data_IF_018383308931
#
_entry.id   IF_018383308931
#
_cell.length_a   1.000
_cell.length_b   1.000
_cell.length_c   1.000
_cell.angle_alpha   90.00
_cell.angle_beta   90.00
_cell.angle_gamma   90.00
#
_symmetry.space_group_name_H-M   'P 1'
#
loop_
_entity.id
_entity.type
_entity.pdbx_description
1 polymer ?
#
# COMPACT_ATOMS: atom_id res chain seq x y z
N UNK A 1 -1.62 13.66 -25.27
CA UNK A 1 -0.30 13.92 -25.36
C UNK A 1 0.86 12.61 -26.29
N UNK A 2 1.51 12.60 -26.41
CA UNK A 2 2.51 11.66 -27.20
C UNK A 2 2.78 10.58 -26.18
N UNK A 3 3.00 9.20 -26.65
CA UNK A 3 3.36 8.47 -25.70
C UNK A 3 4.70 8.39 -25.43
N UNK A 4 6.01 9.42 -25.81
CA UNK A 4 6.93 9.68 -25.41
C UNK A 4 6.94 10.58 -23.89
N UNK A 5 5.97 11.68 -24.11
CA UNK A 5 5.70 12.46 -22.74
C UNK A 5 5.35 11.62 -21.63
N UNK A 6 4.01 10.72 -22.46
CA UNK A 6 3.43 9.83 -21.09
C UNK A 6 4.26 9.00 -20.31
N UNK A 7 5.11 8.18 -20.88
CA UNK A 7 6.59 7.57 -20.65
C UNK A 7 7.41 8.25 -19.52
N UNK A 8 7.80 9.55 -20.00
CA UNK A 8 8.21 10.40 -19.23
C UNK A 8 7.19 11.10 -17.60
N UNK A 9 6.09 11.06 -18.25
CA UNK A 9 5.51 11.67 -16.82
C UNK A 9 5.37 10.60 -16.04
N UNK A 10 5.12 8.86 -16.37
CA UNK A 10 5.13 7.99 -15.57
C UNK A 10 6.55 7.87 -14.85
N UNK A 11 7.50 7.67 -15.47
CA UNK A 11 8.74 7.51 -14.75
C UNK A 11 8.98 8.85 -13.75
N UNK A 12 8.63 9.84 -13.94
CA UNK A 12 8.56 11.09 -12.69
C UNK A 12 7.64 10.83 -11.81
N UNK A 13 6.62 9.96 -11.83
CA UNK A 13 5.67 9.66 -11.06
C UNK A 13 6.26 8.27 -10.14
N UNK A 14 7.47 7.79 -10.88
CA UNK A 14 7.52 6.29 -10.08
C UNK A 14 8.64 6.37 -9.38
N UNK A 15 9.56 7.46 -9.81
CA UNK A 15 10.75 7.76 -8.69
C UNK A 15 10.29 9.19 -8.02
N UNK A 16 9.26 10.03 -7.93
CA UNK A 16 9.30 10.95 -7.03
C UNK A 16 9.27 10.42 -5.91
N UNK A 17 10.38 11.36 -5.14
CA UNK A 17 10.51 11.39 -3.78
C UNK A 17 10.68 12.43 -2.71
N UNK A 18 10.85 13.60 -3.64
CA UNK A 18 10.45 14.97 -3.14
C UNK A 18 9.47 15.66 -3.10
N UNK A 19 8.88 16.76 -2.16
CA UNK A 19 7.89 18.31 -2.52
C UNK A 19 8.27 18.74 -4.05
N UNK A 20 9.75 18.85 -4.38
CA UNK A 20 10.13 19.72 -5.60
C UNK A 20 9.79 18.98 -6.90
N UNK A 21 10.54 17.30 -6.88
CA UNK A 21 9.55 16.73 -7.99
C UNK A 21 7.93 16.42 -8.41
N UNK A 22 7.01 16.17 -7.31
CA UNK A 22 6.15 16.28 -7.76
C UNK A 22 5.43 17.82 -7.44
N UNK A 23 6.03 18.73 -6.73
CA UNK A 23 5.17 19.93 -7.38
C UNK A 23 5.84 19.87 -8.95
N UNK A 24 7.09 20.21 -9.34
CA UNK A 24 7.18 20.23 -10.73
C UNK A 24 6.75 18.94 -12.02
N UNK A 25 5.83 17.90 -11.31
CA UNK A 25 4.92 16.99 -12.30
C UNK A 25 3.52 17.90 -12.42
N UNK A 26 2.84 18.63 -11.07
CA UNK A 26 1.55 18.84 -10.81
C UNK A 26 1.69 19.90 -11.91
N UNK A 27 3.05 21.00 -12.19
CA UNK A 27 2.88 22.09 -12.90
C UNK A 27 3.11 21.83 -14.20
N UNK A 28 3.89 21.07 -14.73
CA UNK A 28 3.56 19.99 -16.15
C UNK A 28 2.08 19.67 -16.16
N UNK A 29 1.55 19.87 -15.55
CA UNK A 29 -0.15 19.28 -15.86
C UNK A 29 -1.44 20.26 -15.90
N UNK A 30 -2.37 20.02 -16.81
CA UNK A 30 -3.10 21.08 -17.07
C UNK A 30 -4.25 20.81 -15.79
N UNK A 31 -3.70 21.53 -14.50
CA UNK A 31 -4.18 21.35 -13.54
C UNK A 31 -5.25 22.52 -12.75
N UNK A 32 -6.25 22.56 -13.37
CA UNK A 32 -6.95 23.48 -12.63
C UNK A 32 -7.40 23.86 -11.32
N UNK A 33 -6.87 25.79 -11.45
CA UNK A 33 -7.01 26.15 -9.96
C UNK A 33 -8.67 25.63 -9.38
N UNK A 34 -8.13 25.64 -7.97
CA UNK A 34 -8.98 25.13 -6.85
C UNK A 34 -10.67 26.24 -7.01
N UNK A 35 -10.11 27.82 -6.90
CA UNK A 35 -10.79 28.61 -7.17
C UNK A 35 -11.97 28.87 -8.59
N UNK A 36 -11.31 27.68 -9.53
CA UNK A 36 -12.68 27.43 -10.82
C UNK A 36 -13.15 26.26 -10.81
N UNK A 37 -12.81 25.30 -10.61
CA UNK A 37 -13.96 24.23 -9.92
C UNK A 37 -13.82 23.53 -8.38
N UNK A 38 -14.43 23.55 -7.68
CA UNK A 38 -13.86 22.77 -6.27
C UNK A 38 -15.87 21.72 -6.15
N UNK A 39 -15.59 20.39 -5.39
CA UNK A 39 -16.40 19.97 -5.12
C UNK A 39 -17.05 20.98 -3.59
N UNK A 40 -18.40 20.44 -3.16
CA UNK A 40 -18.88 21.39 -1.85
C UNK A 40 -19.46 20.26 -1.35
N UNK A 41 -20.60 20.68 -0.19
CA UNK A 41 -21.09 19.91 0.80
C UNK A 41 -22.32 18.78 -0.36
N UNK A 42 -23.09 17.65 -0.57
CA UNK A 42 -23.75 16.92 -0.82
C UNK A 42 -23.73 17.04 -1.72
N UNK A 43 -22.76 16.52 -2.39
CA UNK A 43 -22.24 16.51 -4.36
C UNK A 43 -22.04 17.72 -4.46
N UNK A 44 -22.17 18.86 -4.26
CA UNK A 44 -22.38 19.77 -4.77
C UNK A 44 -21.22 20.43 -5.46
N UNK A 45 -21.36 20.67 -6.79
CA UNK A 45 -20.39 21.22 -7.59
C UNK A 45 -20.18 22.78 -8.09
N UNK A 46 -19.26 23.51 -7.49
CA UNK A 46 -19.11 24.95 -7.71
C UNK A 46 -18.20 25.43 -8.55
N UNK A 47 -18.80 25.96 -9.73
CA UNK A 47 -18.11 25.91 -11.10
C UNK A 47 -18.09 24.59 -12.20
N UNK A 48 -17.91 24.79 -13.49
CA UNK A 48 -17.84 23.85 -14.27
C UNK A 48 -16.64 23.16 -14.48
N UNK A 49 -17.07 21.98 -14.90
CA UNK A 49 -15.81 20.72 -15.09
C UNK A 49 -15.47 21.30 -16.57
N UNK A 50 -13.90 21.62 -16.90
CA UNK A 50 -13.43 21.48 -17.96
C UNK A 50 -12.40 20.17 -18.45
N UNK A 51 -13.45 19.63 -19.95
CA UNK A 51 -12.67 18.65 -20.37
C UNK A 51 -11.05 19.45 -20.79
N UNK A 52 -10.38 17.56 -20.12
CA UNK A 52 -9.51 18.03 -20.59
C UNK A 52 -8.24 18.60 -19.86
N UNK A 53 -8.52 18.81 -18.42
CA UNK A 53 -7.95 19.31 -17.26
C UNK A 53 -8.13 18.14 -16.31
N UNK A 54 -7.09 18.20 -14.88
CA UNK A 54 -7.33 17.37 -14.04
C UNK A 54 -7.66 18.64 -12.84
N UNK A 55 -8.91 17.35 -11.81
CA UNK A 55 -9.68 18.82 -11.08
C UNK A 55 -8.74 17.90 -9.50
N UNK A 56 -9.02 18.76 -8.48
CA UNK A 56 -8.55 17.91 -7.07
C UNK A 56 -10.14 18.05 -6.66
N UNK A 57 -10.43 16.21 -6.38
CA UNK A 57 -11.52 15.63 -6.25
C UNK A 57 -11.30 15.41 -4.57
N UNK A 58 -12.23 15.47 -3.82
CA UNK A 58 -12.32 14.68 -2.25
C UNK A 58 -11.72 13.17 -2.22
N UNK A 59 -10.90 12.57 -1.45
CA UNK A 59 -10.62 11.55 -1.33
C UNK A 59 -12.17 11.25 -0.08
N UNK A 60 -12.51 9.88 -1.43
CA UNK A 60 -13.96 9.59 -0.83
C UNK A 60 -14.77 10.17 -1.28
N UNK A 61 -14.62 11.29 -2.14
CA UNK A 61 -16.29 11.87 -2.76
C UNK A 61 -16.34 12.87 -1.49
N UNK A 62 -16.13 12.81 -0.66
CA UNK A 62 -16.21 13.71 0.72
C UNK A 62 -15.67 14.74 1.20
N UNK A 63 -15.93 16.23 1.47
CA UNK A 63 -14.89 17.02 1.60
C UNK A 63 -15.00 17.08 3.74
N UNK A 64 -15.69 16.14 3.99
CA UNK A 64 -15.85 16.15 5.26
C UNK A 64 -14.22 15.27 6.02
N UNK A 65 -13.80 14.68 5.01
CA UNK A 65 -12.39 13.15 5.16
C UNK A 65 -11.59 13.75 6.19
N UNK A 66 -11.70 15.20 6.27
CA UNK A 66 -10.06 15.42 6.92
C UNK A 66 -10.00 14.12 8.68
N UNK A 67 -11.03 15.03 9.53
CA UNK A 67 -11.72 13.63 10.70
C UNK A 67 -11.11 12.40 10.62
N UNK A 68 -11.69 11.78 9.10
CA UNK A 68 -11.65 10.18 9.33
C UNK A 68 -10.19 9.87 8.82
N UNK A 69 -9.38 11.13 8.01
CA UNK A 69 -8.42 10.66 7.63
C UNK A 69 -7.37 11.11 9.16
N UNK A 70 -7.65 12.44 9.57
CA UNK A 70 -6.48 12.61 10.48
C UNK A 70 -6.68 12.42 12.13
N UNK A 71 -6.36 11.14 12.01
CA UNK A 71 -6.00 10.19 13.54
C UNK A 71 -4.92 10.07 14.09
N UNK A 72 -4.54 10.46 15.42
CA UNK A 72 -3.71 10.70 16.18
C UNK A 72 -3.05 8.91 16.28
N UNK A 73 -2.02 8.24 16.01
CA UNK A 73 -1.49 7.42 15.90
C UNK A 73 -0.05 7.27 15.69
N UNK A 74 0.76 6.54 16.11
CA UNK A 74 2.23 5.92 15.67
C UNK A 74 2.70 6.24 13.77
N UNK A 75 3.45 6.99 13.35
CA UNK A 75 3.48 7.02 11.83
C UNK A 75 4.13 6.23 11.44
N UNK A 76 4.75 4.78 12.10
CA UNK A 76 4.80 3.32 11.66
C UNK A 76 3.26 2.86 11.55
N UNK A 77 2.16 2.96 11.94
CA UNK A 77 1.00 2.50 11.49
C UNK A 77 0.25 2.44 10.18
N UNK A 78 0.65 3.64 9.43
CA UNK A 78 -0.04 3.78 8.27
C UNK A 78 1.40 3.26 7.38
N UNK A 79 2.16 2.95 7.16
CA UNK A 79 3.19 1.91 6.70
C UNK A 79 2.35 0.81 6.86
N UNK A 80 2.06 0.32 8.15
CA UNK A 80 1.88 -1.37 8.12
C UNK A 80 0.99 -1.27 7.88
N UNK A 81 -0.28 -0.60 7.59
CA UNK A 81 -1.69 -0.76 7.10
C UNK A 81 -1.45 -0.84 5.88
N UNK A 82 -0.60 -0.15 4.78
CA UNK A 82 -0.34 -0.06 3.89
C UNK A 82 0.57 -1.72 2.80
N UNK A 83 1.65 -2.13 4.12
CA UNK A 83 2.24 -3.12 3.79
C UNK A 83 0.70 -4.30 3.93
N UNK A 84 -0.10 -4.52 5.08
CA UNK A 84 -1.08 -5.56 5.01
C UNK A 84 -1.85 -5.14 3.75
N UNK A 85 -2.53 -4.07 3.15
CA UNK A 85 -3.23 -4.06 1.68
C UNK A 85 -2.31 -4.63 0.61
N UNK A 86 -0.92 -4.80 0.78
CA UNK A 86 -0.19 -5.13 -0.29
C UNK A 86 -0.47 -6.76 -0.09
N UNK A 87 -0.05 -7.08 0.99
CA UNK A 87 -0.10 -9.01 1.36
C UNK A 87 -2.05 -9.29 1.04
N UNK A 88 -2.51 -8.35 1.61
CA UNK A 88 -3.73 -8.94 0.87
C UNK A 88 -4.16 -9.01 -0.68
N UNK A 89 -3.44 -8.00 -1.35
CA UNK A 89 -3.62 -7.78 -2.56
C UNK A 89 -3.00 -8.87 -3.42
N UNK A 90 -1.94 -9.57 -2.64
CA UNK A 90 -1.11 -10.84 -3.26
C UNK A 90 -1.99 -11.99 -3.15
N UNK A 91 -2.40 -12.26 -2.07
CA UNK A 91 -3.77 -13.19 -1.71
C UNK A 91 -4.70 -13.46 -2.39
N UNK A 92 -5.61 -12.00 -2.45
CA UNK A 92 -6.70 -11.22 -3.56
C UNK A 92 -6.63 -11.90 -4.73
N UNK A 93 -4.88 -11.94 -5.57
CA UNK A 93 -4.75 -11.91 -6.58
C UNK A 93 -4.84 -13.52 -6.89
N UNK A 94 -4.12 -14.60 -6.37
CA UNK A 94 -4.46 -16.19 -5.84
C UNK A 94 -5.64 -16.52 -6.12
N UNK A 95 -6.58 -15.83 -4.78
CA UNK A 95 -7.44 -16.36 -5.05
C UNK A 95 -8.74 -16.32 -6.19
N UNK A 96 -8.47 -15.02 -7.04
CA UNK A 96 -9.12 -14.56 -8.02
C UNK A 96 -8.63 -15.49 -9.47
N UNK A 97 -7.35 -16.25 -9.48
CA UNK A 97 -6.64 -16.94 -10.05
C UNK A 97 -7.03 -18.15 -9.79
N UNK A 98 -7.35 -18.65 -8.78
CA UNK A 98 -7.99 -19.92 -8.15
C UNK A 98 -9.34 -20.04 -9.12
N UNK A 99 -10.30 -18.96 -8.57
CA UNK A 99 -11.73 -18.50 -9.12
C UNK A 99 -12.54 -18.96 -10.62
N UNK A 100 -10.61 -18.46 -11.32
CA UNK A 100 -11.28 -18.52 -12.82
C UNK A 100 -10.68 -19.98 -13.17
N UNK A 101 -10.04 -20.91 -12.72
CA UNK A 101 -9.89 -22.28 -12.74
C UNK A 101 -10.79 -23.21 -12.14
N UNK A 102 -11.15 -23.03 -10.95
CA UNK A 102 -12.62 -23.42 -10.36
C UNK A 102 -13.67 -22.60 -9.75
N UNK A 103 -14.58 -22.25 -10.56
CA UNK A 103 -15.60 -21.68 -10.14
C UNK A 103 -16.72 -21.39 -8.74
N UNK A 104 -16.52 -22.97 -8.27
CA UNK A 104 -17.23 -23.46 -7.03
C UNK A 104 -16.15 -23.73 -6.05
N UNK A 105 -14.34 -23.25 -6.43
CA UNK A 105 -13.67 -23.60 -4.91
C UNK A 105 -13.73 -22.90 -3.98
N UNK A 106 -13.88 -23.59 -2.53
CA UNK A 106 -13.87 -22.63 -1.75
C UNK A 106 -13.16 -21.84 -1.04
N UNK A 107 -13.44 -20.76 -0.71
CA UNK A 107 -12.58 -19.57 -0.15
C UNK A 107 -11.45 -20.45 1.28
N UNK A 108 -10.32 -19.78 1.88
CA UNK A 108 -9.37 -20.33 2.47
C UNK A 108 -10.76 -19.72 4.04
N UNK A 109 -10.11 -20.59 5.05
CA UNK A 109 -11.22 -20.02 6.49
C UNK A 109 -10.07 -19.21 7.06
N UNK A 110 -8.93 -18.94 6.91
CA UNK A 110 -8.09 -17.85 7.72
C UNK A 110 -7.15 -17.19 6.76
N UNK A 111 -6.68 -15.99 7.29
CA UNK A 111 -5.87 -15.57 6.44
C UNK A 111 -4.19 -16.67 6.00
N UNK A 112 -3.78 -17.38 7.42
CA UNK A 112 -3.10 -18.10 7.07
C UNK A 112 -3.31 -18.96 6.31
N UNK A 113 -4.65 -20.12 6.50
CA UNK A 113 -4.50 -21.03 5.64
C UNK A 113 -4.59 -20.62 4.04
N UNK A 114 -4.95 -19.12 3.67
CA UNK A 114 -4.40 -18.68 2.58
C UNK A 114 -3.02 -18.60 1.92
N UNK A 115 -2.40 -18.12 2.91
CA UNK A 115 -1.08 -18.15 3.13
C UNK A 115 -0.15 -19.48 3.00
N UNK A 116 -0.34 -20.55 3.16
CA UNK A 116 -0.35 -21.79 3.15
C UNK A 116 -0.56 -22.79 1.97
N UNK A 117 -1.86 -22.08 0.89
CA UNK A 117 -2.68 -23.00 0.23
C UNK A 117 -2.25 -22.15 -1.18
N UNK A 118 -1.86 -21.23 -1.12
CA UNK A 118 -1.59 -19.94 -2.24
C UNK A 118 -0.16 -19.85 -1.93
N UNK A 119 0.47 -20.47 -1.25
CA UNK A 119 2.39 -19.58 -1.34
C UNK A 119 3.17 -20.54 -0.82
N UNK A 120 2.24 -21.67 -0.31
CA UNK A 120 3.13 -23.01 0.66
C UNK A 120 3.93 -22.43 1.35
N UNK A 121 3.73 -21.57 2.33
CA UNK A 121 4.10 -20.96 3.69
C UNK A 121 3.70 -21.84 5.32
N UNK A 122 4.22 -22.55 5.41
CA UNK A 122 3.98 -23.06 6.67
C UNK A 122 3.40 -22.65 8.16
N UNK A 123 2.35 -22.85 8.37
CA UNK A 123 2.30 -22.64 10.00
C UNK A 123 2.94 -22.33 11.13
N UNK A 124 2.97 -21.36 11.65
CA UNK A 124 4.07 -21.17 12.70
C UNK A 124 4.49 -22.83 13.60
N UNK A 125 3.58 -22.88 14.27
CA UNK A 125 3.20 -24.28 14.99
C UNK A 125 3.90 -25.24 14.22
N UNK A 126 4.25 -25.76 13.15
CA UNK A 126 4.68 -26.39 12.10
C UNK A 126 5.96 -26.75 11.91
N UNK A 127 6.75 -25.10 12.05
CA UNK A 127 8.38 -24.66 11.50
C UNK A 127 9.29 -25.71 12.14
N UNK A 128 8.24 -25.87 13.64
CA UNK A 128 10.16 -27.10 14.57
C UNK A 128 10.03 -28.53 13.62
N UNK A 129 8.91 -28.95 13.34
CA UNK A 129 8.33 -30.14 12.78
C UNK A 129 9.33 -30.22 10.97
N UNK A 130 9.44 -29.56 10.69
CA UNK A 130 9.96 -29.03 9.07
C UNK A 130 11.29 -30.39 9.31
N UNK A 131 11.54 -31.11 8.11
CA UNK A 131 12.81 -31.97 7.80
C UNK A 131 13.75 -30.97 7.12
N UNK A 132 14.73 -30.95 6.92
CA UNK A 132 15.92 -30.42 6.06
C UNK A 132 15.51 -30.00 4.69
N UNK A 133 14.69 -30.79 3.43
CA UNK A 133 14.01 -30.54 2.26
C UNK A 133 13.31 -29.46 2.66
N UNK A 134 12.10 -29.57 3.45
CA UNK A 134 11.02 -28.88 3.56
C UNK A 134 11.46 -27.52 3.57
N UNK A 135 12.16 -27.61 4.80
CA UNK A 135 12.74 -26.42 5.00
C UNK A 135 13.52 -25.38 4.07
N UNK A 136 14.11 -25.75 2.92
CA UNK A 136 14.82 -25.85 2.03
C UNK A 136 13.97 -25.42 0.96
N UNK A 137 12.86 -25.75 0.58
CA UNK A 137 11.79 -25.50 -0.24
C UNK A 137 10.91 -24.40 0.30
N UNK A 138 10.39 -24.40 1.73
CA UNK A 138 10.01 -23.08 2.24
C UNK A 138 10.45 -22.13 2.42
N UNK A 139 11.82 -21.77 2.24
CA UNK A 139 13.07 -20.95 2.62
C UNK A 139 13.32 -20.15 0.50
N UNK A 140 13.25 -21.37 -0.40
CA UNK A 140 12.93 -20.65 -1.86
C UNK A 140 11.53 -19.91 -1.85
N UNK A 141 10.48 -20.72 -1.20
CA UNK A 141 9.20 -19.80 -1.59
C UNK A 141 9.18 -18.32 -0.99
N UNK A 142 9.61 -18.37 0.53
CA UNK A 142 9.84 -17.28 0.99
C UNK A 142 10.64 -15.89 0.23
N UNK A 143 11.62 -16.65 -0.56
CA UNK A 143 12.35 -15.61 -0.95
C UNK A 143 12.08 -15.30 -2.56
N UNK A 144 11.14 -15.94 -3.11
CA UNK A 144 10.40 -15.63 -3.97
C UNK A 144 9.11 -14.71 -3.80
N UNK A 145 8.36 -14.97 -2.53
CA UNK A 145 6.99 -13.81 -2.19
C UNK A 145 7.80 -12.64 -1.84
N UNK A 146 8.64 -12.66 -1.31
CA UNK A 146 9.18 -11.52 -0.15
C UNK A 146 9.31 -10.50 -1.80
N UNK A 147 10.21 -10.76 -3.04
CA UNK A 147 9.87 -9.75 -4.43
C UNK A 147 8.90 -9.07 -4.59
N UNK A 148 7.89 -9.58 -4.07
CA UNK A 148 6.29 -9.21 -4.60
C UNK A 148 5.65 -8.57 -3.59
N UNK A 149 6.18 -7.96 -2.36
CA UNK A 149 5.91 -6.84 -1.57
C UNK A 149 7.49 -5.96 -0.93
N UNK A 150 6.90 -4.75 -1.28
CA UNK A 150 8.60 -4.14 -0.38
C UNK A 150 7.75 -2.43 -0.03
N UNK A 151 8.82 -2.26 1.17
CA UNK A 151 8.83 -0.67 1.71
C UNK A 151 10.35 -0.06 1.37
N UNK A 152 10.35 1.25 0.60
CA UNK A 152 11.56 1.69 0.63
C UNK A 152 11.35 3.33 1.42
N UNK A 153 12.65 3.05 2.25
CA UNK A 153 12.50 4.61 2.83
C UNK A 153 13.57 5.29 2.39
N UNK A 154 13.40 6.54 1.63
CA UNK A 154 14.70 7.42 0.93
C UNK A 154 14.20 8.50 1.96
N UNK A 155 15.70 9.22 2.04
CA UNK A 155 16.09 10.62 2.65
C UNK A 155 16.40 11.35 1.57
N UNK A 156 15.87 12.92 1.61
CA UNK A 156 16.73 13.19 0.60
C UNK A 156 17.63 14.67 1.70
N UNK A 157 18.76 14.60 1.87
CA UNK A 157 20.00 15.07 2.37
C UNK A 157 19.47 16.79 2.56
N UNK A 158 18.99 17.35 1.37
CA UNK A 158 19.46 18.87 1.12
C UNK A 158 18.23 19.23 1.74
N UNK A 159 16.53 18.90 1.40
CA UNK A 159 15.58 19.52 2.43
C UNK A 159 15.11 18.20 3.32
N UNK A 160 15.87 18.09 3.86
CA UNK A 160 15.75 16.46 5.20
C UNK A 160 14.36 15.90 5.01
N UNK A 161 13.65 15.53 3.95
CA UNK A 161 12.73 15.05 3.89
C UNK A 161 12.56 13.93 3.83
N UNK A 162 11.62 12.83 4.15
CA UNK A 162 11.86 11.16 3.71
C UNK A 162 10.24 11.04 2.96
N UNK A 163 10.72 9.78 2.44
CA UNK A 163 9.96 9.62 1.61
C UNK A 163 9.62 7.86 1.72
N UNK A 164 8.33 7.49 1.66
CA UNK A 164 8.33 5.69 2.34
C UNK A 164 7.50 5.68 0.39
N UNK A 165 7.51 4.73 0.02
CA UNK A 165 7.38 4.43 -1.04
C UNK A 165 7.08 2.29 -0.54
N UNK A 166 5.64 2.30 -0.91
CA UNK A 166 5.05 0.84 -0.53
C UNK A 166 4.79 0.81 -2.41
N UNK A 167 5.03 -1.01 -2.33
CA UNK A 167 4.54 -1.44 -3.49
C UNK A 167 4.54 -3.14 -3.41
N UNK A 168 3.64 -3.13 -3.88
CA UNK A 168 3.05 -5.00 -4.18
C UNK A 168 2.43 -5.18 -5.95
N UNK A 169 3.29 -6.38 -6.07
CA UNK A 169 2.56 -7.00 -7.32
C UNK A 169 1.67 -7.88 -6.88
N UNK A 170 0.22 -7.55 -6.55
CA UNK A 170 -0.92 -7.75 -6.09
C UNK A 170 -1.65 -7.54 -7.12
N UNK A 171 -2.86 -8.18 -7.07
CA UNK A 171 -4.16 -7.69 -8.00
C UNK A 171 -3.94 -6.59 -9.05
N UNK A 172 -3.44 -5.55 -7.87
CA UNK A 172 -3.88 -3.92 -8.31
C UNK A 172 -4.96 -3.44 -9.35
N UNK A 173 -5.25 -2.79 -9.41
CA UNK A 173 -6.94 -1.48 -9.94
C UNK A 173 -6.73 -1.41 -11.51
N UNK A 174 -8.23 -1.43 -11.95
CA UNK A 174 -8.43 -0.96 -13.31
C UNK A 174 -8.37 0.78 -12.86
N UNK A 175 -7.73 1.44 -13.65
CA UNK A 175 -8.07 3.15 -13.76
C UNK A 175 -9.55 3.38 -13.18
N UNK A 176 -10.38 3.38 -14.10
CA UNK A 176 -11.56 3.27 -14.01
C UNK A 176 -12.29 2.95 -12.34
N UNK A 177 -11.77 2.21 -11.28
CA UNK A 177 -12.21 1.60 -10.01
C UNK A 177 -11.48 2.47 -9.47
N UNK A 178 -10.13 2.82 -9.85
CA UNK A 178 -9.32 3.48 -8.28
C UNK A 178 -9.92 4.84 -7.33
N UNK A 179 -10.71 5.26 -7.78
CA UNK A 179 -11.63 6.05 -6.57
C UNK A 179 -12.74 5.59 -5.88
N UNK A 180 -13.45 4.28 -6.52
CA UNK A 180 -13.89 3.70 -5.65
C UNK A 180 -13.34 2.52 -4.76
N UNK A 181 -12.31 2.14 -4.84
CA UNK A 181 -11.49 1.14 -4.08
C UNK A 181 -10.19 2.03 -3.43
N UNK A 182 -9.02 2.29 -4.42
CA UNK A 182 -7.90 2.98 -3.34
C UNK A 182 -8.40 4.54 -2.47
N UNK A 183 -8.75 5.26 -3.41
CA UNK A 183 -8.97 6.75 -3.15
C UNK A 183 -10.54 6.47 -2.27
N UNK A 184 -11.56 5.38 -1.61
CA UNK A 184 -12.39 5.81 -1.22
C UNK A 184 -11.90 5.82 0.69
N UNK A 185 -13.64 5.97 1.22
CA UNK A 185 -13.12 5.72 2.84
C UNK A 185 -14.34 5.18 3.54
N UNK A 186 -13.63 4.08 3.66
CA UNK A 186 -14.96 2.93 4.73
C UNK A 186 -15.60 1.93 3.90
N UNK A 187 -15.39 2.01 2.54
CA UNK A 187 -16.12 1.18 1.44
C UNK A 187 -14.79 -0.35 1.45
N UNK A 188 -15.42 -1.17 2.27
CA UNK A 188 -14.44 -2.13 2.01
C UNK A 188 -15.79 -3.49 2.32
N UNK A 189 -15.54 -4.66 1.60
CA UNK A 189 -15.70 -6.07 0.88
C UNK A 189 -15.23 -7.17 2.00
N UNK A 190 -13.97 -6.40 2.68
CA UNK A 190 -12.86 -7.29 3.47
C UNK A 190 -13.80 -8.09 4.74
N UNK A 191 -14.49 -6.97 5.08
CA UNK A 191 -15.33 -8.24 6.19
C UNK A 191 -16.12 -9.71 6.10
N UNK A 192 -16.52 -9.57 4.71
CA UNK A 192 -16.50 -10.87 3.94
C UNK A 192 -15.42 -12.18 3.52
N UNK A 193 -14.80 -11.75 3.50
CA UNK A 193 -13.90 -12.36 2.95
C UNK A 193 -12.47 -13.26 4.00
N UNK A 194 -12.81 -14.05 5.20
CA UNK A 194 -12.19 -14.48 6.00
C UNK A 194 -10.91 -14.88 5.69
N UNK A 195 -10.38 -15.30 4.51
CA UNK A 195 -8.95 -15.44 4.09
C UNK A 195 -8.01 -14.19 4.03
N UNK A 196 -8.71 -12.98 4.13
CA UNK A 196 -7.54 -11.57 4.07
C UNK A 196 -7.63 -11.38 5.86
N UNK A 197 -6.48 -10.25 5.90
CA UNK A 197 -6.33 -9.88 7.44
C UNK A 197 -7.85 -8.78 8.00
N UNK A 198 -8.40 -8.19 7.21
CA UNK A 198 -9.47 -7.51 7.21
C UNK A 198 -9.29 -5.86 8.06
N UNK A 199 -10.61 -5.23 8.69
CA UNK A 199 -10.35 -3.63 9.08
C UNK A 199 -9.14 -3.45 9.88
N UNK A 200 -7.84 -3.79 9.87
CA UNK A 200 -7.25 -2.85 10.48
C UNK A 200 -7.38 -1.44 9.99
N UNK A 201 -8.00 -0.23 11.18
CA UNK A 201 -7.76 0.71 11.23
C UNK A 201 -8.42 1.37 10.32
N UNK A 202 -8.15 3.29 10.18
CA UNK A 202 -9.35 3.53 8.94
C UNK A 202 -8.94 3.36 7.75
N UNK A 203 -7.90 2.38 7.08
CA UNK A 203 -7.35 1.81 5.70
C UNK A 203 -6.38 2.76 5.95
N UNK A 204 -6.06 2.78 4.65
CA UNK A 204 -4.25 2.93 4.05
C UNK A 204 -4.53 5.00 4.08
N UNK A 205 -5.55 5.33 3.81
CA UNK A 205 -5.81 6.45 3.65
C UNK A 205 -4.85 7.35 5.22
N UNK A 206 -4.81 6.98 6.15
CA UNK A 206 -3.84 7.55 7.25
C UNK A 206 -2.82 7.89 6.89
N UNK A 207 -1.55 7.11 5.90
CA UNK A 207 -1.19 7.88 5.39
C UNK A 207 -1.27 9.32 4.74
N UNK A 208 -1.94 9.42 4.41
CA UNK A 208 -2.19 11.02 3.46
C UNK A 208 -2.30 12.17 4.60
N UNK A 209 -2.87 11.74 6.34
CA UNK A 209 -2.27 12.81 7.12
C UNK A 209 -0.33 12.62 7.57
N UNK A 210 0.24 11.58 7.70
CA UNK A 210 1.46 11.79 7.68
C UNK A 210 2.48 12.00 6.56
N UNK A 211 1.82 12.36 5.39
CA UNK A 211 2.69 12.94 3.84
C UNK A 211 1.94 14.39 3.78
N UNK A 212 2.62 15.30 3.01
CA UNK A 212 2.48 16.39 2.20
C UNK A 212 1.83 15.81 0.86
N UNK A 213 2.78 15.20 0.34
CA UNK A 213 1.91 14.54 -1.24
C UNK A 213 2.06 12.79 -0.70
N UNK A 214 0.91 12.46 -1.65
CA UNK A 214 0.92 10.83 -1.99
C UNK A 214 0.81 10.33 -3.34
N UNK A 215 1.95 9.96 -3.60
CA UNK A 215 1.58 9.71 -5.26
C UNK A 215 1.23 8.08 -5.27
N UNK A 216 0.12 7.65 -6.09
CA UNK A 216 -0.42 6.43 -6.42
C UNK A 216 -0.68 5.68 -7.83
N UNK A 217 -0.19 4.59 -8.43
CA UNK A 217 -0.29 3.90 -9.25
C UNK A 217 -1.32 2.91 -8.82
N UNK A 218 -1.38 2.06 -10.10
CA UNK A 218 -2.16 0.86 -10.49
C UNK A 218 -2.22 0.35 -11.55
N UNK A 219 -1.83 -1.04 -11.36
CA UNK A 219 -2.22 -1.49 -12.89
C UNK A 219 -3.46 -2.66 -12.37
N UNK A 220 -4.06 -3.23 -13.57
CA UNK A 220 -4.96 -4.61 -12.88
C UNK A 220 -3.97 -5.37 -13.63
N UNK A 221 -3.82 -6.74 -12.31
CA UNK A 221 -3.04 -7.40 -12.91
C UNK A 221 -3.52 -8.53 -14.23
N UNK A 222 -3.08 -8.52 -14.83
CA UNK A 222 -3.34 -9.82 -16.55
C UNK A 222 -4.11 -10.88 -16.10
N UNK A 223 -3.68 -11.64 -15.25
CA UNK A 223 -4.68 -12.79 -15.59
C UNK A 223 -5.51 -12.96 -14.71
N UNK A 224 -6.35 -11.54 -14.02
CA UNK A 224 -7.35 -11.72 -13.56
C UNK A 224 -8.15 -10.76 -14.11
N UNK A 225 -7.83 -10.44 -15.49
CA UNK A 225 -8.51 -9.18 -16.16
C UNK A 225 -9.55 -9.60 -16.83
N UNK A 226 -10.62 -8.89 -16.68
CA UNK A 226 -12.02 -9.12 -17.59
C UNK A 226 -12.12 -9.06 -19.08
N UNK A 227 -12.24 -9.23 -19.86
CA UNK A 227 -12.89 -8.89 -21.43
C UNK A 227 -13.07 -7.26 -21.06
N UNK A 228 -12.76 -6.24 -21.82
CA UNK A 228 -12.97 -4.87 -21.52
C UNK A 228 -12.53 -4.31 -21.25
N UNK A 229 -11.78 -4.68 -19.82
CA UNK A 229 -10.98 -3.89 -18.90
C UNK A 229 -9.65 -3.13 -19.27
N UNK A 230 -9.83 -2.41 -18.69
CA UNK A 230 -8.24 -1.39 -19.00
C UNK A 230 -6.78 -2.21 -18.72
N UNK A 231 -6.46 -1.87 -19.94
CA UNK A 231 -4.93 -2.51 -19.54
C UNK A 231 -3.34 -2.00 -19.11
N UNK A 232 -4.13 -0.65 -18.94
CA UNK A 232 -3.24 0.44 -18.74
C UNK A 232 -2.82 0.52 -17.28
N UNK A 233 -2.32 2.00 -16.85
CA UNK A 233 -1.90 2.21 -15.41
C UNK A 233 -2.87 3.67 -14.68
N UNK A 234 -3.55 3.39 -14.39
CA UNK A 234 -4.61 4.50 -13.32
C UNK A 234 -3.40 5.09 -12.33
N UNK A 235 -3.59 6.51 -12.42
CA UNK A 235 -3.07 6.97 -11.18
C UNK A 235 -3.31 8.23 -10.84
N UNK A 236 -2.68 9.10 -9.39
CA UNK A 236 -3.26 10.15 -9.08
C UNK A 236 -2.25 11.20 -8.01
N UNK A 237 -2.28 11.97 -7.70
CA UNK A 237 -1.38 12.52 -6.33
C UNK A 237 -2.70 12.84 -5.63
N UNK A 238 -2.37 12.77 -4.21
CA UNK A 238 -3.30 12.98 -3.57
C UNK A 238 -2.45 14.25 -2.34
N UNK A 239 -2.96 15.48 -1.90
CA UNK A 239 -2.78 16.29 -1.15
C UNK A 239 -3.46 16.85 -0.13
N UNK A 240 -2.84 17.21 1.05
CA UNK A 240 -3.80 18.44 1.91
C UNK A 240 -4.23 19.51 1.07
N UNK A 241 -5.45 19.94 1.12
CA UNK A 241 -6.14 21.31 0.73
C UNK A 241 -6.73 22.24 1.44
N UNK A 242 -5.97 23.62 2.24
CA UNK A 242 -6.93 24.33 2.71
C UNK A 242 -7.62 25.20 2.23
N UNK A 243 -9.34 25.57 1.97
CA UNK A 243 -9.82 26.27 1.50
C UNK A 243 -9.52 27.98 2.17
N UNK A 244 -9.77 29.24 1.48
CA UNK A 244 -9.70 29.84 1.71
C UNK A 244 -10.77 30.99 2.52
N UNK A 245 -11.83 29.93 2.74
CA UNK A 245 -12.62 30.20 3.34
C UNK A 245 -13.71 28.99 4.20
N UNK A 246 -12.43 28.34 4.52
CA UNK A 246 -13.36 27.18 5.19
C UNK A 246 -11.76 26.88 6.73
N UNK A 247 -12.34 26.51 7.25
CA UNK A 247 -11.40 26.52 8.72
C UNK A 247 -10.88 25.16 9.01
N UNK A 248 -11.81 23.74 8.37
CA UNK A 248 -10.63 22.50 7.92
C UNK A 248 -10.35 22.32 6.70
N UNK A 249 -9.12 21.54 7.24
CA UNK A 249 -8.99 21.23 5.71
C UNK A 249 -9.33 19.91 5.38
N UNK A 250 -9.50 19.56 3.99
CA UNK A 250 -9.30 17.58 3.30
C UNK A 250 -8.18 17.38 2.72
N UNK A 251 -8.58 16.32 2.42
CA UNK A 251 -7.62 15.63 1.25
C UNK A 251 -8.12 15.58 0.24
N UNK A 252 -7.69 16.01 -1.10
CA UNK A 252 -8.23 15.78 -2.57
C UNK A 252 -6.92 15.06 -3.31
N UNK A 253 -7.02 14.22 -4.19
CA UNK A 253 -6.82 14.04 -5.22
C UNK A 253 -7.29 14.43 -6.75
N UNK A 254 -6.02 14.25 -7.98
CA UNK A 254 -6.25 14.59 -9.22
C UNK A 254 -7.37 13.42 -9.67
N UNK A 255 -8.04 13.96 -10.67
CA UNK A 255 -9.15 13.33 -11.42
C UNK A 255 -9.15 14.16 -12.59
N UNK A 256 -9.54 13.29 -13.80
CA UNK A 256 -9.56 13.57 -15.32
C UNK A 256 -10.97 13.65 -15.10
N UNK A 257 -12.27 12.76 -14.33
CA UNK A 257 -13.17 12.83 -14.89
C UNK A 257 -14.21 13.70 -13.61
N UNK A 258 -15.30 13.57 -13.82
CA UNK A 258 -16.64 14.27 -13.07
C UNK A 258 -16.91 13.75 -11.96
N UNK A 259 -16.63 12.68 -11.80
CA UNK A 259 -17.46 11.14 -11.16
C UNK A 259 -15.95 10.71 -9.89
N UNK A 260 -14.98 11.36 -10.32
CA UNK A 260 -13.72 11.45 -9.60
C UNK A 260 -12.63 9.77 -10.63
N UNK A 261 -12.89 9.85 -11.70
CA UNK A 261 -11.83 8.78 -12.56
C UNK A 261 -10.80 9.59 -12.25
N UNK A 262 -10.06 8.17 -12.26
CA UNK A 262 -8.18 8.56 -12.20
C UNK A 262 -7.58 9.03 -13.22
N UNK A 263 -6.95 9.62 -13.54
CA UNK A 263 -5.80 9.76 -14.55
C UNK A 263 -5.58 8.46 -15.15
N UNK A 264 -5.10 8.26 -16.35
CA UNK A 264 -4.33 6.70 -17.02
C UNK A 264 -3.45 6.73 -17.91
N UNK A 265 -2.34 6.25 -18.01
CA UNK A 265 -1.52 5.43 -19.23
C UNK A 265 -2.15 4.50 -19.87
N UNK A 266 -1.77 3.84 -20.98
CA UNK A 266 -1.89 3.20 -21.86
C UNK A 266 -1.28 1.75 -21.51
N UNK A 267 -1.35 0.95 -21.91
CA UNK A 267 -0.78 -0.58 -22.00
C UNK A 267 0.97 0.05 -22.49
N UNK A 268 1.24 0.47 -23.39
CA UNK A 268 1.95 0.52 -23.83
C UNK A 268 3.34 0.85 -23.17
N UNK A 269 2.59 2.13 -22.94
CA UNK A 269 3.39 3.55 -21.82
C UNK A 269 4.03 2.68 -20.55
N UNK A 270 2.65 1.78 -20.18
CA UNK A 270 3.18 1.06 -18.33
C UNK A 270 4.37 -0.28 -18.78
N UNK A 271 3.86 -0.79 -19.87
CA UNK A 271 5.27 -1.88 -20.21
C UNK A 271 6.26 -1.48 -20.56
N UNK A 272 6.55 -0.07 -21.36
CA UNK A 272 7.92 0.75 -21.46
C UNK A 272 8.24 1.04 -20.00
N UNK A 273 7.91 1.75 -19.19
CA UNK A 273 8.20 1.65 -18.12
C UNK A 273 8.41 0.77 -16.81
N UNK A 274 8.29 -0.65 -17.42
CA UNK A 274 8.52 -2.18 -16.41
C UNK A 274 7.49 -2.05 -15.07
N UNK A 275 6.06 -0.71 -15.41
CA UNK A 275 5.12 -1.61 -14.49
C UNK A 275 4.32 -1.92 -14.21
N UNK A 276 4.44 -3.39 -14.09
CA UNK A 276 3.91 -4.67 -14.37
C UNK A 276 2.31 -4.40 -13.68
N UNK A 277 2.49 -5.20 -12.59
CA UNK A 277 1.13 -5.15 -11.69
C UNK A 277 0.67 -4.86 -10.45
N UNK A 278 -0.39 -4.47 -9.90
CA UNK A 278 -0.13 -4.04 -8.20
C UNK A 278 -0.12 -3.10 -8.34
N UNK A 279 -0.05 -2.10 -7.04
CA UNK A 279 -0.16 -0.85 -6.64
C UNK A 279 1.79 -0.28 -6.00
N UNK A 280 1.49 0.86 -6.39
CA UNK A 280 2.64 1.64 -6.14
C UNK A 280 1.84 2.41 -5.25
N UNK A 281 2.48 3.07 -3.86
CA UNK A 281 2.37 4.35 -3.17
C UNK A 281 3.56 4.75 -2.38
N UNK A 282 3.89 5.80 -2.99
CA UNK A 282 4.86 7.00 -2.47
C UNK A 282 4.32 8.28 -1.61
N UNK A 283 4.80 8.27 -0.50
CA UNK A 283 4.41 8.62 0.49
C UNK A 283 5.44 9.91 0.75
N UNK A 284 5.19 11.55 0.24
CA UNK A 284 6.77 12.49 -0.19
C UNK A 284 6.50 13.64 1.40
N UNK A 285 7.42 13.57 1.50
CA UNK A 285 7.61 14.54 3.14
C UNK A 285 7.19 13.85 3.98
N UNK A 286 7.28 12.60 4.08
CA UNK A 286 6.52 11.78 5.73
C UNK A 286 7.05 12.41 6.87
N UNK A 287 6.17 12.37 7.60
CA UNK A 287 6.47 12.86 9.16
C UNK A 287 6.70 11.45 9.63
N UNK A 288 7.48 11.30 10.69
CA UNK A 288 7.83 10.33 11.30
C UNK A 288 7.41 11.15 13.21
N UNK A 289 7.29 12.28 12.89
CA UNK A 289 6.71 13.07 14.60
C UNK A 289 7.87 12.74 15.63
N UNK A 290 8.73 12.67 15.23
CA UNK A 290 10.19 13.24 15.85
C UNK A 290 11.52 13.56 15.35
N UNK A 291 12.26 13.25 16.14
CA UNK A 291 13.72 13.34 15.09
C UNK A 291 14.01 12.27 13.94
N UNK A 292 14.01 12.67 12.84
CA UNK A 292 13.89 12.00 11.83
C UNK A 292 14.73 11.01 11.25
N UNK A 293 15.72 11.27 11.64
CA UNK A 293 16.97 10.55 12.17
C UNK A 293 16.50 9.14 12.58
N UNK A 294 15.82 9.18 14.12
CA UNK A 294 16.29 7.92 15.43
C UNK A 294 15.20 7.34 14.77
N UNK A 295 14.13 7.48 14.00
CA UNK A 295 12.82 6.60 13.37
C UNK A 295 12.97 6.00 12.23
N UNK A 296 13.72 6.77 11.12
CA UNK A 296 14.29 5.81 10.39
C UNK A 296 15.21 4.89 10.59
N UNK A 297 15.97 4.68 10.79
CA UNK A 297 17.28 4.23 12.03
C UNK A 297 16.64 2.57 12.56
N UNK A 298 15.16 3.27 12.91
CA UNK A 298 13.98 1.85 13.80
C UNK A 298 13.53 1.16 12.90
N UNK A 299 13.26 1.50 11.96
CA UNK A 299 12.13 1.44 11.08
C UNK A 299 11.96 -0.58 10.70
N UNK A 300 12.78 -0.90 10.96
CA UNK A 300 13.25 -2.57 11.15
C UNK A 300 12.27 -3.10 12.22
N UNK A 301 13.12 -2.35 13.52
CA UNK A 301 12.62 -2.94 14.47
C UNK A 301 10.83 -2.60 14.35
N UNK A 302 10.64 -1.47 14.26
CA UNK A 302 8.77 -0.63 14.43
C UNK A 302 8.80 -1.45 13.87
N UNK A 303 8.80 -2.16 12.28
CA UNK A 303 7.58 -3.02 11.70
C UNK A 303 8.19 -3.92 12.05
N UNK A 304 8.25 -4.75 12.91
CA UNK A 304 8.95 -6.47 13.31
C UNK A 304 7.99 -6.29 14.55
N UNK A 305 7.76 -5.17 15.16
CA UNK A 305 7.10 -5.06 16.16
C UNK A 305 5.38 -5.28 16.04
N UNK A 306 5.27 -4.05 14.93
CA UNK A 306 3.67 -4.03 14.67
C UNK A 306 2.80 -5.25 13.86
N UNK A 307 4.24 -5.45 12.52
CA UNK A 307 4.03 -6.59 11.82
C UNK A 307 4.37 -7.76 12.96
N UNK A 308 4.17 -8.29 13.99
CA UNK A 308 4.79 -9.12 14.86
C UNK A 308 5.18 -10.68 14.36
N UNK A 309 3.71 -10.89 13.66
CA UNK A 309 3.54 -12.33 12.17
C UNK A 309 3.12 -11.50 11.65
N UNK A 310 3.81 -11.04 9.78
CA UNK A 310 3.02 -11.13 8.82
C UNK A 310 2.81 -12.30 8.05
N UNK A 311 1.60 -12.35 7.56
CA UNK A 311 0.80 -13.42 6.76
C UNK A 311 1.74 -13.56 5.38
N UNK A 312 2.53 -12.96 4.91
CA UNK A 312 3.24 -13.25 3.75
C UNK A 312 4.80 -11.91 3.74
N UNK A 313 6.04 -12.62 3.32
CA UNK A 313 7.24 -12.37 3.56
C UNK A 313 7.31 -10.72 2.44
N UNK A 314 8.51 -9.73 3.22
CA UNK A 314 8.40 -8.51 2.32
C UNK A 314 9.97 -7.87 2.32
N UNK A 315 10.26 -7.17 1.33
CA UNK A 315 11.39 -6.56 1.62
C UNK A 315 11.46 -5.38 2.45
N UNK A 316 12.32 -4.49 2.63
CA UNK A 316 12.35 -3.44 3.75
C UNK A 316 14.03 -2.81 3.32
N UNK A 317 13.78 -2.00 2.20
CA UNK A 317 15.01 -0.69 1.80
C UNK A 317 14.80 0.49 2.50
N UNK A 318 16.02 0.68 3.60
CA UNK A 318 15.73 1.77 5.09
C UNK A 318 17.17 1.82 4.32
N UNK A 319 16.81 3.10 3.72
CA UNK A 319 18.02 4.09 3.46
C UNK A 319 19.21 3.44 2.72
N UNK A 320 18.96 2.40 2.02
CA UNK A 320 19.93 1.41 1.11
C UNK A 320 19.45 0.66 0.24
N UNK A 321 20.66 -0.01 -0.31
CA UNK A 321 19.57 -0.51 -1.80
C UNK A 321 19.40 -2.02 -1.81
N UNK A 322 20.64 -2.24 -0.25
CA UNK A 322 20.33 -3.82 -0.04
C UNK A 322 18.60 -3.96 0.78
N UNK A 323 18.01 -4.90 0.47
CA UNK A 323 17.07 -5.15 1.53
C UNK A 323 17.16 -6.00 2.28
N UNK A 324 16.60 -5.14 3.86
CA UNK A 324 16.49 -6.37 4.68
C UNK A 324 15.06 -7.35 4.59
N UNK A 325 15.62 -8.75 5.05
CA UNK A 325 14.09 -9.31 4.87
C UNK A 325 13.19 -9.36 6.16
N UNK A 326 12.18 -9.37 5.65
CA UNK A 326 10.93 -8.82 6.95
C UNK A 326 9.84 -10.22 6.26
N UNK A 327 10.57 -11.33 7.79
CA UNK A 327 10.22 -12.44 7.95
C UNK A 327 8.78 -12.78 9.37
N UNK A 328 8.28 -11.12 9.75
CA UNK A 328 8.03 -11.37 11.36
C UNK A 328 9.50 -12.00 12.35
N UNK A 329 8.92 -11.15 13.42
CA UNK A 329 9.48 -11.74 14.96
C UNK A 329 9.24 -13.18 14.89
N UNK A 330 7.83 -13.75 14.90
CA UNK A 330 7.35 -14.89 15.29
C UNK A 330 8.52 -15.98 14.37
N UNK A 331 8.77 -15.78 12.88
CA UNK A 331 9.78 -16.42 12.58
C UNK A 331 11.21 -16.43 12.70
N UNK A 332 11.93 -15.18 13.06
CA UNK A 332 12.81 -15.43 13.82
C UNK A 332 13.22 -15.68 15.02
N UNK A 333 12.15 -15.53 15.94
CA UNK A 333 12.25 -16.38 17.52
C UNK A 333 11.99 -17.93 16.73
N UNK A 334 11.08 -18.42 16.25
CA UNK A 334 11.18 -20.11 15.75
C UNK A 334 12.57 -20.52 15.58
N UNK A 335 13.33 -19.68 14.71
CA UNK A 335 14.79 -19.92 14.01
C UNK A 335 15.41 -20.33 15.30
N UNK A 336 15.47 -19.52 16.25
CA UNK A 336 16.10 -18.95 17.81
C UNK A 336 16.26 -20.64 18.72
N UNK A 337 15.12 -20.83 18.49
CA UNK A 337 14.67 -22.07 19.49
C UNK A 337 15.50 -23.53 19.35
N UNK A 338 15.73 -23.35 17.76
CA UNK A 338 16.48 -24.18 17.57
C UNK A 338 18.27 -24.35 17.77
N UNK A 339 18.55 -23.48 17.96
CA UNK A 339 20.21 -23.13 19.08
C UNK A 339 20.21 -22.96 20.37
N UNK A 340 19.27 -22.99 21.24
CA UNK A 340 19.29 -22.89 22.56
C UNK A 340 18.90 -24.55 22.76
N UNK A 341 19.86 -24.26 24.43
CA UNK A 341 19.56 -25.53 25.05
C UNK A 341 18.34 -26.28 25.19
N UNK A 342 17.60 -27.47 24.97
CA UNK A 342 16.19 -27.99 24.94
C UNK A 342 15.70 -27.56 26.12
N UNK A 343 16.31 -27.27 26.76
CA UNK A 343 15.77 -26.76 28.69
C UNK A 343 15.41 -25.42 28.53
N UNK A 344 15.77 -24.41 27.72
CA UNK A 344 15.72 -23.13 27.46
C UNK A 344 13.97 -23.27 27.04
N UNK A 345 13.14 -23.19 27.64
CA UNK A 345 11.20 -23.32 27.33
C UNK A 345 11.19 -21.60 26.71
N UNK A 346 10.82 -21.75 25.80
CA UNK A 346 10.24 -20.31 25.32
C UNK A 346 9.28 -20.29 25.26
N UNK A 347 8.47 -20.98 26.30
CA UNK A 347 7.29 -20.72 26.48
C UNK A 347 6.99 -19.45 27.58
N UNK A 348 6.44 -18.62 27.38
CA UNK A 348 5.45 -17.17 28.53
C UNK A 348 4.23 -17.88 28.62
N UNK A 349 4.13 -19.03 29.11
CA UNK A 349 3.16 -19.86 29.95
C UNK A 349 3.72 -19.36 31.36
N UNK A 350 3.24 -18.61 31.54
CA UNK A 350 2.78 -18.29 32.90
C UNK A 350 2.61 -19.24 33.67
N UNK A 351 4.01 -19.95 34.47
CA UNK A 351 3.22 -20.96 35.55
C UNK A 351 2.25 -19.72 36.35
N UNK A 352 1.50 -20.61 36.53
CA UNK A 352 -0.11 -20.34 37.50
C UNK A 352 0.53 -19.45 38.65
N UNK A 353 0.69 -18.48 38.77
CA UNK A 353 1.06 -17.80 40.01
C UNK A 353 0.07 -18.28 40.92
N UNK A 354 0.34 -18.61 42.18
CA UNK A 354 -0.77 -18.64 43.14
C UNK A 354 -1.55 -17.53 43.73
N UNK A 355 -2.59 -17.28 43.21
CA UNK A 355 -3.41 -16.39 43.79
C UNK A 355 -3.42 -15.86 44.87
N UNK A 356 -2.29 -15.29 45.55
CA UNK A 356 -2.39 -14.74 47.51
C UNK A 356 -3.28 -14.06 47.71
#
# INVERSE_FOLDING_TARGET
>A
MTAANDLDLLNRLLVARTTMQVEAIISSLPVQSLDMYQWDYRDKRIGTWLPGHLHWVPVGRDRGNGGRIKLAGEPTNPIAERLVNGMEAIVELARLEELQKDPDAKAPATPRDAAFRYFGLPRLDSLDRLDQAERSSAQERVLEIRKRLFVRLDHDNSTKQFAVTVRDRGMGQVPALMHETLLSLGQTDKAEKPYLIGVFGQGGSSAYSASEYSVILTRRAAAIRQPGEDAGVGWTIVRQVVPANRRDPYYAYLAEGPEGEAPRFDAIVADAAGFDQGSHFAHVKYDFGGSAAAISHLLYQALNHVLFNPILPYDLFALKDKPEQMLGTAYRLARQVKGADPRVALNKSFRMQPVV
#
